data_IF_759475543064
#
_entry.id   IF_759475543064
#
_cell.length_a   1.000
_cell.length_b   1.000
_cell.length_c   1.000
_cell.angle_alpha   90.00
_cell.angle_beta   90.00
_cell.angle_gamma   90.00
#
_symmetry.space_group_name_H-M   'P 1'
#
loop_
_entity.id
_entity.type
_entity.pdbx_description
1 polymer ?
#
# COMPACT_ATOMS: atom_id res chain seq x y z
N UNK A 1 38.43 31.38 47.67
CA UNK A 1 37.82 30.43 48.36
C UNK A 1 36.60 30.35 48.78
N UNK A 2 35.45 29.47 48.58
CA UNK A 2 35.20 28.85 47.20
C UNK A 2 34.92 29.23 46.23
N UNK A 3 35.17 28.05 45.54
CA UNK A 3 34.54 27.91 43.94
C UNK A 3 33.77 26.02 44.37
N UNK A 4 32.40 26.25 43.55
CA UNK A 4 31.59 25.31 43.68
C UNK A 4 30.84 25.15 42.48
N UNK A 5 31.02 23.59 41.73
CA UNK A 5 31.11 23.42 40.59
C UNK A 5 29.04 23.80 40.65
N UNK A 6 28.59 24.40 39.56
CA UNK A 6 27.37 23.92 38.76
C UNK A 6 26.72 22.62 38.93
N UNK A 7 26.49 22.10 39.57
CA UNK A 7 25.00 21.22 38.90
C UNK A 7 24.84 20.42 38.12
N UNK A 8 25.30 19.21 37.90
CA UNK A 8 25.28 18.15 36.32
C UNK A 8 23.90 17.72 36.53
N UNK A 9 23.02 18.70 37.16
CA UNK A 9 21.42 17.69 36.59
C UNK A 9 20.37 17.99 35.24
N UNK A 10 21.34 18.22 34.58
CA UNK A 10 20.56 18.44 32.94
C UNK A 10 20.43 16.64 32.21
N UNK A 11 21.25 16.24 32.63
CA UNK A 11 21.74 14.74 31.96
C UNK A 11 20.65 13.71 32.35
N UNK A 12 19.97 13.76 33.44
CA UNK A 12 19.08 12.49 34.08
C UNK A 12 17.69 12.90 33.42
N UNK A 13 17.12 13.98 33.72
CA UNK A 13 15.96 14.31 33.14
C UNK A 13 15.75 14.18 31.55
N UNK A 14 16.20 14.52 30.59
CA UNK A 14 16.52 14.03 29.29
C UNK A 14 16.31 12.60 28.82
N UNK A 15 17.11 11.50 29.89
CA UNK A 15 16.52 9.97 29.52
C UNK A 15 15.29 9.61 29.84
N UNK A 16 14.59 10.74 30.93
CA UNK A 16 13.23 10.20 31.97
C UNK A 16 12.61 10.20 30.76
N UNK A 17 12.46 11.63 30.52
CA UNK A 17 11.46 12.21 29.38
C UNK A 17 11.90 11.65 27.73
N UNK A 18 12.94 10.95 27.24
CA UNK A 18 13.17 10.27 26.08
C UNK A 18 12.20 8.62 26.25
N UNK A 19 12.53 8.11 27.38
CA UNK A 19 12.14 6.53 27.93
C UNK A 19 10.55 7.07 28.21
N UNK A 20 9.99 7.98 28.65
CA UNK A 20 8.10 8.11 28.78
C UNK A 20 7.89 8.20 26.71
N UNK A 21 8.67 8.95 26.01
CA UNK A 21 8.31 9.03 24.66
C UNK A 21 8.01 7.70 24.14
N UNK A 22 8.77 6.65 24.37
CA UNK A 22 9.15 5.37 23.40
C UNK A 22 7.77 4.66 24.77
N UNK A 23 6.89 4.64 25.71
CA UNK A 23 6.08 4.23 25.95
C UNK A 23 4.50 4.85 25.76
N UNK A 24 4.86 5.40 25.29
CA UNK A 24 3.66 6.27 23.68
C UNK A 24 3.61 5.73 21.73
N UNK A 25 4.92 5.39 21.86
CA UNK A 25 5.12 5.12 20.40
C UNK A 25 3.91 3.85 20.04
N UNK A 26 2.72 3.87 19.47
CA UNK A 26 1.15 3.55 18.68
C UNK A 26 2.27 2.14 18.28
N UNK A 27 2.68 1.01 19.10
CA UNK A 27 3.17 -0.14 18.46
C UNK A 27 1.89 -0.45 16.92
N UNK A 28 2.13 0.61 16.15
CA UNK A 28 1.68 0.17 14.90
C UNK A 28 2.45 -0.93 14.11
N UNK A 29 2.15 -2.14 14.25
CA UNK A 29 2.06 -3.24 13.41
C UNK A 29 1.22 -4.16 13.70
N UNK A 30 -0.04 -4.08 14.63
CA UNK A 30 -0.91 -5.10 14.56
C UNK A 30 -1.73 -4.99 13.54
N UNK A 31 -1.70 -5.73 12.20
CA UNK A 31 -2.87 -5.36 10.96
C UNK A 31 -4.24 -4.41 11.39
N UNK A 32 -4.96 -3.79 11.13
CA UNK A 32 -5.50 -2.61 11.07
C UNK A 32 -6.74 -3.50 10.74
N UNK A 33 -6.83 -4.51 11.20
CA UNK A 33 -8.34 -5.46 10.83
C UNK A 33 -9.08 -4.93 11.96
N UNK A 34 -10.01 -3.40 12.37
CA UNK A 34 -10.78 -3.06 12.87
C UNK A 34 -12.26 -3.15 12.48
N UNK A 35 -13.21 -3.79 13.12
CA UNK A 35 -14.66 -3.32 13.09
C UNK A 35 -15.01 -2.69 11.86
N UNK A 36 -14.33 -1.37 12.27
CA UNK A 36 -14.53 -0.22 11.08
C UNK A 36 -14.23 -0.83 10.03
N UNK A 37 -12.78 -1.07 9.52
CA UNK A 37 -12.73 -1.79 8.24
C UNK A 37 -13.48 -3.00 7.31
N UNK A 38 -13.95 -3.62 8.69
CA UNK A 38 -14.87 -4.50 8.02
C UNK A 38 -16.21 -4.04 7.36
N UNK A 39 -16.60 -2.97 7.95
CA UNK A 39 -17.48 -2.47 7.39
C UNK A 39 -17.70 -1.94 6.03
N UNK A 40 -16.79 -1.21 5.76
CA UNK A 40 -15.57 -0.63 4.33
C UNK A 40 -15.64 -1.81 3.41
N UNK A 41 -15.40 -2.74 4.06
CA UNK A 41 -15.29 -3.85 2.80
C UNK A 41 -16.74 -4.81 2.12
N UNK A 42 -17.89 -4.27 2.90
CA UNK A 42 -19.17 -4.96 2.67
C UNK A 42 -19.90 -4.47 1.56
N UNK A 43 -19.71 -3.08 1.78
CA UNK A 43 -19.64 -2.07 -0.28
C UNK A 43 -19.36 -2.51 -1.32
N UNK A 44 -17.91 -3.03 -0.96
CA UNK A 44 -17.01 -3.50 -2.35
C UNK A 44 -17.54 -4.40 -3.65
N UNK A 45 -18.43 -3.78 -4.19
CA UNK A 45 -18.78 -4.41 -5.29
C UNK A 45 -18.06 -5.05 -6.39
N UNK A 46 -16.97 -5.04 -6.21
CA UNK A 46 -15.84 -5.56 -7.24
C UNK A 46 -14.69 -4.88 -7.29
N UNK A 47 -13.87 -5.38 -8.25
CA UNK A 47 -12.24 -4.51 -8.81
C UNK A 47 -12.09 -4.22 -10.37
N UNK A 48 -12.02 -2.86 -10.62
CA UNK A 48 -11.37 -2.83 -11.72
C UNK A 48 -10.16 -3.08 -11.96
N UNK A 49 -9.97 -3.42 -13.44
CA UNK A 49 -8.70 -3.69 -13.37
C UNK A 49 -7.93 -3.36 -14.59
N UNK A 50 -6.64 -2.39 -14.04
CA UNK A 50 -5.92 -1.63 -15.38
C UNK A 50 -4.61 -2.13 -15.51
N UNK A 51 -4.11 -2.06 -16.86
CA UNK A 51 -3.00 -3.35 -17.53
C UNK A 51 -2.24 -2.34 -17.80
N UNK A 52 -0.64 -2.00 -17.71
CA UNK A 52 0.35 -0.78 -18.58
C UNK A 52 1.47 -1.61 -18.95
N UNK A 53 1.96 -1.35 -20.00
CA UNK A 53 3.23 -2.14 -20.80
C UNK A 53 4.29 -1.02 -21.14
N UNK A 54 5.30 -1.53 -20.91
CA UNK A 54 6.33 -0.65 -21.68
C UNK A 54 6.60 -0.70 -23.57
N UNK A 55 7.36 -0.30 -23.76
CA UNK A 55 7.44 -0.46 -25.34
C UNK A 55 8.29 -1.69 -25.38
N UNK A 56 9.12 -2.07 -24.44
CA UNK A 56 10.01 -3.47 -24.90
C UNK A 56 8.98 -4.77 -24.53
N UNK A 57 8.15 -4.41 -23.60
CA UNK A 57 7.19 -5.47 -23.45
C UNK A 57 6.46 -5.77 -25.00
N UNK A 58 5.60 -4.65 -25.54
CA UNK A 58 5.21 -4.59 -26.71
C UNK A 58 6.29 -4.77 -27.93
N UNK A 59 7.14 -4.63 -27.89
CA UNK A 59 7.80 -5.23 -28.67
C UNK A 59 8.43 -7.10 -28.71
N UNK A 60 7.75 -7.63 -27.47
CA UNK A 60 8.43 -8.75 -27.24
C UNK A 60 6.81 -9.49 -27.06
N UNK A 61 5.80 -9.06 -27.97
CA UNK A 61 4.30 -9.15 -27.98
C UNK A 61 3.89 -9.32 -27.03
N UNK A 62 3.98 -8.51 -25.43
CA UNK A 62 3.33 -8.34 -24.18
C UNK A 62 2.24 -7.13 -24.80
N UNK A 63 1.12 -6.92 -24.77
CA UNK A 63 0.17 -5.88 -24.96
C UNK A 63 -0.33 -6.09 -23.34
N UNK A 64 -0.60 -4.28 -23.43
CA UNK A 64 -1.55 -3.70 -22.26
C UNK A 64 -2.47 -5.53 -22.32
N UNK A 65 -3.19 -4.86 -23.00
CA UNK A 65 -4.64 -6.02 -23.29
C UNK A 65 -4.53 -7.52 -22.84
N UNK A 66 -3.27 -8.16 -23.09
CA UNK A 66 -3.24 -9.57 -22.54
C UNK A 66 -2.91 -9.69 -21.51
N UNK A 67 -2.03 -8.75 -20.70
CA UNK A 67 -1.67 -8.92 -19.21
C UNK A 67 -3.16 -8.44 -18.40
N UNK A 68 -4.18 -7.77 -19.37
CA UNK A 68 -5.32 -7.40 -18.69
C UNK A 68 -5.87 -8.32 -18.43
N UNK A 69 -6.43 -8.96 -19.35
CA UNK A 69 -7.00 -10.37 -19.96
C UNK A 69 -6.84 -11.49 -18.94
N UNK A 70 -5.41 -11.70 -18.89
CA UNK A 70 -4.75 -12.58 -17.68
C UNK A 70 -5.66 -12.60 -16.38
N UNK A 71 -5.12 -11.29 -16.19
CA UNK A 71 -5.22 -10.74 -14.99
C UNK A 71 -7.05 -10.89 -14.20
N UNK A 72 -7.60 -10.76 -15.44
CA UNK A 72 -9.14 -10.37 -14.93
C UNK A 72 -9.42 -12.56 -14.83
N UNK A 73 -9.12 -12.97 -15.73
CA UNK A 73 -9.35 -14.20 -16.07
C UNK A 73 -8.83 -15.27 -14.32
N UNK A 74 -7.30 -14.64 -13.60
CA UNK A 74 -7.20 -14.49 -12.32
C UNK A 74 -8.22 -13.79 -11.38
N UNK A 75 -8.38 -13.44 -11.50
CA UNK A 75 -9.57 -12.98 -10.59
C UNK A 75 -11.10 -13.70 -10.20
N UNK A 76 -11.54 -13.77 -12.01
CA UNK A 76 -12.72 -14.62 -11.85
C UNK A 76 -12.58 -16.15 -10.96
N UNK A 77 -11.85 -16.22 -11.67
CA UNK A 77 -11.03 -18.07 -10.87
C UNK A 77 -11.20 -17.70 -9.58
N UNK A 78 -10.95 -16.85 -9.30
CA UNK A 78 -10.96 -16.41 -7.72
C UNK A 78 -12.29 -15.73 -7.20
N UNK A 79 -13.26 -15.87 -7.42
CA UNK A 79 -14.52 -15.15 -7.75
C UNK A 79 -14.74 -14.02 -7.07
N UNK A 80 -13.70 -13.26 -7.36
CA UNK A 80 -13.80 -11.94 -7.49
C UNK A 80 -14.71 -11.04 -8.38
N UNK A 81 -15.80 -10.42 -8.00
CA UNK A 81 -16.48 -9.00 -8.59
C UNK A 81 -15.56 -8.29 -9.64
N UNK A 82 -15.74 -8.48 -10.71
CA UNK A 82 -15.29 -7.32 -11.46
C UNK A 82 -15.95 -6.13 -12.27
N UNK A 83 -15.15 -4.99 -12.49
CA UNK A 83 -16.06 -3.70 -12.59
C UNK A 83 -15.62 -3.30 -13.60
N UNK A 84 -16.50 -2.85 -14.76
CA UNK A 84 -16.24 -1.94 -15.70
C UNK A 84 -15.39 -0.78 -15.71
N UNK A 85 -14.81 0.33 -16.36
CA UNK A 85 -14.31 1.65 -16.12
C UNK A 85 -15.93 2.96 -15.63
N UNK A 86 -16.69 2.42 -16.34
CA UNK A 86 -18.32 3.18 -15.58
C UNK A 86 -18.87 2.84 -14.40
N UNK A 87 -18.79 1.66 -13.97
CA UNK A 87 -19.00 1.32 -12.51
C UNK A 87 -18.31 2.13 -11.91
N UNK A 88 -16.77 1.88 -11.96
CA UNK A 88 -15.99 2.36 -10.98
C UNK A 88 -15.88 3.55 -11.14
N UNK A 89 -16.37 4.72 -11.60
CA UNK A 89 -16.24 5.86 -11.76
C UNK A 89 -17.28 6.43 -11.13
N UNK A 90 -18.80 6.01 -11.53
CA UNK A 90 -20.13 5.69 -10.47
C UNK A 90 -19.88 5.97 -8.85
N UNK A 91 -18.90 5.26 -8.29
CA UNK A 91 -19.13 4.87 -6.67
C UNK A 91 -17.51 5.74 -6.17
N UNK A 92 -17.65 6.75 -5.85
CA UNK A 92 -16.40 6.86 -4.94
C UNK A 92 -15.68 5.61 -4.02
N UNK A 93 -14.70 5.42 -4.00
CA UNK A 93 -13.94 4.48 -2.79
C UNK A 93 -13.82 3.28 -3.56
N UNK A 94 -14.56 2.98 -4.94
CA UNK A 94 -14.22 1.30 -5.78
C UNK A 94 -12.81 0.83 -5.44
N UNK A 95 -12.47 -0.07 -5.60
CA UNK A 95 -10.73 -0.27 -5.64
C UNK A 95 -10.54 -0.72 -7.01
N UNK A 96 -9.47 0.07 -7.39
CA UNK A 96 -8.76 -0.57 -8.75
C UNK A 96 -7.41 -1.56 -8.22
N UNK A 97 -7.21 -2.58 -9.46
CA UNK A 97 -5.99 -3.61 -9.40
C UNK A 97 -5.41 -2.25 -10.73
N UNK A 98 -4.35 -2.00 -10.35
CA UNK A 98 -2.87 -1.75 -11.39
C UNK A 98 -2.17 -2.67 -11.46
N UNK A 99 -1.93 -3.52 -12.72
CA UNK A 99 -1.16 -4.13 -13.21
C UNK A 99 0.02 -3.37 -14.11
N UNK A 100 1.32 -3.34 -13.68
CA UNK A 100 2.58 -2.70 -14.69
C UNK A 100 3.79 -3.94 -14.66
N UNK A 101 3.83 -3.51 -16.40
CA UNK A 101 5.09 -4.91 -16.56
C UNK A 101 5.62 -4.05 -17.76
N UNK A 102 7.07 -4.26 -17.22
CA UNK A 102 8.55 -3.43 -17.79
C UNK A 102 8.91 -4.87 -17.71
N UNK A 103 9.34 -4.66 -19.22
CA UNK A 103 10.53 -5.53 -20.36
C UNK A 103 11.62 -4.47 -20.60
N UNK A 104 12.89 -4.87 -19.49
CA UNK A 104 14.09 -4.32 -20.18
C UNK A 104 14.26 -5.14 -21.62
N UNK A 105 15.49 -4.24 -21.98
CA UNK A 105 16.21 -4.99 -23.22
C UNK A 105 17.60 -5.69 -22.59
N UNK A 106 17.12 -7.23 -22.41
CA UNK A 106 18.08 -8.25 -21.68
C UNK A 106 18.97 -8.17 -22.95
N UNK A 107 20.07 -8.07 -23.00
CA UNK A 107 21.31 -7.86 -23.38
C UNK A 107 21.50 -10.00 -23.93
N UNK A 108 20.74 -10.16 -25.00
CA UNK A 108 21.01 -11.87 -25.38
C UNK A 108 22.45 -12.36 -25.55
#
# INVERSE_FOLDING_TARGET
MPDGPVSARRGAASLVAAAAAMLFLPASGVAQDTEWNRYTLEDLVGVHVRAETNQGCEGAGLSAESVRTDAVAALEAAEVPLLTEREMLESPGIPELRVTVECGGGVA
#
